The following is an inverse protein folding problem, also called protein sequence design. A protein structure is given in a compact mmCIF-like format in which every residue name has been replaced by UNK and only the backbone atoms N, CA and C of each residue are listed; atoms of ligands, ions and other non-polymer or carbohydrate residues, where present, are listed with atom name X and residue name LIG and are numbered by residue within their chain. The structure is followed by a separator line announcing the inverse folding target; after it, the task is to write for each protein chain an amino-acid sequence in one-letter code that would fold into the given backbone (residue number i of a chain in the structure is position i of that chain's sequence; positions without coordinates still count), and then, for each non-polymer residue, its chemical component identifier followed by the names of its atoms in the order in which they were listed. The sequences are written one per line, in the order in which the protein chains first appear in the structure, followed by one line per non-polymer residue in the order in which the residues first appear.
data_IF_162175183656
#
_entry.id   IF_162175183656
#
_cell.length_a   1.000
_cell.length_b   1.000
_cell.length_c   1.000
_cell.angle_alpha   90.00
_cell.angle_beta   90.00
_cell.angle_gamma   90.00
#
_symmetry.space_group_name_H-M   'P 1'
#
loop_
_entity.id
_entity.type
_entity.pdbx_description
1 polymer ?
#
# COMPACT_ATOMS: atom_id res chain seq x y z
N UNK A 1 87.61 30.91 37.11
CA UNK A 1 86.98 31.04 38.47
C UNK A 1 86.16 31.81 39.34
N UNK A 2 85.11 31.43 39.73
CA UNK A 2 83.92 32.21 40.47
C UNK A 2 82.79 31.61 39.55
N UNK A 3 81.63 30.56 40.11
CA UNK A 3 80.99 30.29 40.86
C UNK A 3 79.88 30.47 40.51
N UNK A 4 78.86 29.26 40.18
CA UNK A 4 77.52 29.46 40.04
C UNK A 4 76.66 29.64 41.03
N UNK A 5 75.50 30.54 40.91
CA UNK A 5 74.17 30.72 42.05
C UNK A 5 72.95 29.69 40.96
N UNK A 6 72.22 28.20 41.44
CA UNK A 6 71.56 28.05 40.09
C UNK A 6 69.98 28.81 40.68
N UNK A 7 69.53 29.33 39.13
CA UNK A 7 68.02 29.86 39.29
C UNK A 7 66.93 28.72 39.06
N UNK A 8 66.21 27.90 40.35
CA UNK A 8 65.16 27.17 39.97
C UNK A 8 64.25 27.54 38.56
N UNK A 9 64.11 26.64 38.20
CA UNK A 9 63.06 26.72 36.95
C UNK A 9 61.65 26.50 37.73
N UNK A 10 60.31 26.97 37.37
CA UNK A 10 59.41 26.21 38.12
C UNK A 10 58.85 25.80 36.33
N UNK A 11 58.43 24.60 36.34
CA UNK A 11 57.66 23.97 35.38
C UNK A 11 56.05 24.55 35.36
N UNK A 12 55.62 24.81 34.55
CA UNK A 12 54.02 24.95 35.35
C UNK A 12 53.28 23.46 34.89
N UNK A 13 52.24 22.96 36.09
CA UNK A 13 51.72 21.70 36.23
C UNK A 13 50.18 22.13 35.18
N UNK A 14 50.53 22.22 33.94
CA UNK A 14 49.20 21.82 32.55
C UNK A 14 49.21 20.96 31.98
N UNK A 15 49.03 19.73 32.66
CA UNK A 15 48.70 18.62 31.83
C UNK A 15 48.02 17.26 32.58
N UNK A 16 47.05 17.03 32.08
CA UNK A 16 46.62 15.66 32.27
C UNK A 16 44.68 15.92 32.79
N UNK A 17 43.89 16.73 32.14
CA UNK A 17 42.45 16.84 32.52
C UNK A 17 42.30 17.10 30.95
N UNK A 18 41.93 16.17 30.01
CA UNK A 18 41.15 16.70 28.56
C UNK A 18 41.58 15.50 27.93
N UNK A 19 41.78 14.33 28.24
CA UNK A 19 41.84 12.71 27.42
C UNK A 19 41.41 11.79 27.85
N UNK A 20 40.49 12.02 28.74
CA UNK A 20 39.36 10.66 29.02
C UNK A 20 37.82 11.00 29.34
N UNK A 21 37.48 11.86 28.45
CA UNK A 21 36.33 12.36 27.85
C UNK A 21 35.86 12.19 26.07
N UNK A 22 37.19 11.76 25.30
CA UNK A 22 37.04 11.21 23.90
C UNK A 22 37.58 9.90 23.87
N UNK A 23 36.70 9.25 24.20
CA UNK A 23 36.88 7.72 23.96
C UNK A 23 35.20 6.85 24.18
N UNK A 24 34.00 7.35 24.57
CA UNK A 24 33.24 6.94 24.72
C UNK A 24 32.18 7.58 23.46
N UNK A 25 32.43 8.12 22.37
CA UNK A 25 31.62 7.91 21.16
C UNK A 25 32.44 6.77 20.64
N UNK A 26 31.80 5.76 21.06
CA UNK A 26 31.03 4.17 20.46
C UNK A 26 30.65 4.76 19.43
N UNK A 27 30.52 4.96 17.88
CA UNK A 27 29.75 5.09 16.42
C UNK A 27 28.98 3.54 16.61
N UNK A 28 27.84 3.99 17.61
CA UNK A 28 26.81 3.57 17.25
C UNK A 28 26.00 4.13 15.41
N UNK A 29 26.74 3.31 14.70
CA UNK A 29 26.60 3.57 13.44
C UNK A 29 25.70 2.09 13.63
N UNK A 30 24.08 2.54 14.08
CA UNK A 30 22.93 1.47 13.87
C UNK A 30 23.30 1.76 12.47
N UNK A 31 23.62 0.78 11.66
CA UNK A 31 23.58 0.51 10.32
C UNK A 31 21.69 0.04 10.61
N UNK A 32 20.72 1.38 10.57
CA UNK A 32 19.70 0.66 9.99
C UNK A 32 19.53 -0.36 8.85
N UNK A 33 19.69 -1.51 9.17
CA UNK A 33 19.18 -3.05 8.58
C UNK A 33 17.65 -2.59 8.14
N UNK A 34 17.42 -1.19 7.33
CA UNK A 34 16.41 -1.33 6.32
C UNK A 34 15.77 -2.64 6.39
N UNK A 35 14.14 -2.97 7.60
CA UNK A 35 13.84 -4.13 7.42
C UNK A 35 13.15 -4.78 6.34
N UNK A 36 14.20 -6.03 4.88
CA UNK A 36 13.12 -6.03 3.78
C UNK A 36 11.71 -5.70 4.03
N UNK A 37 11.36 -5.19 3.18
CA UNK A 37 9.65 -4.97 2.86
C UNK A 37 9.30 -6.07 2.84
N UNK A 38 9.60 -7.03 2.58
CA UNK A 38 8.85 -8.58 2.20
C UNK A 38 9.89 -9.88 2.41
N UNK A 39 9.01 -10.91 2.84
CA UNK A 39 9.50 -12.04 3.33
C UNK A 39 10.90 -12.62 2.26
N UNK A 40 11.39 -12.90 2.71
CA UNK A 40 13.00 -14.11 1.98
C UNK A 40 12.35 -14.49 1.10
N UNK A 41 12.70 -14.38 -0.71
CA UNK A 41 12.07 -15.56 -1.47
C UNK A 41 10.74 -15.10 -1.73
N UNK A 42 9.96 -13.71 -1.42
CA UNK A 42 8.59 -13.41 -2.25
C UNK A 42 8.78 -13.13 -3.58
N UNK A 43 8.17 -13.25 -4.68
CA UNK A 43 7.77 -13.28 -5.55
C UNK A 43 6.74 -12.37 -6.39
N UNK A 44 4.97 -13.13 -5.86
CA UNK A 44 3.90 -12.62 -6.33
C UNK A 44 3.23 -11.94 -5.16
N UNK A 45 2.87 -10.43 -5.13
CA UNK A 45 2.50 -9.93 -4.16
C UNK A 45 0.71 -9.63 -5.25
N UNK A 46 -0.30 -10.10 -4.28
CA UNK A 46 -1.51 -9.98 -4.64
C UNK A 46 -2.06 -9.14 -3.95
N UNK A 47 -2.93 -8.05 -4.84
CA UNK A 47 -3.61 -7.58 -4.31
C UNK A 47 -5.38 -7.82 -4.59
N UNK A 48 -6.08 -7.65 -3.06
CA UNK A 48 -7.79 -7.99 -3.71
C UNK A 48 -8.16 -7.00 -3.08
N UNK A 49 -9.48 -6.56 -3.43
CA UNK A 49 -10.11 -5.44 -3.02
C UNK A 49 -11.26 -5.26 -4.05
N UNK A 50 -12.10 -3.62 -4.09
CA UNK A 50 -13.05 -3.18 -5.21
C UNK A 50 -12.57 -2.42 -6.01
N UNK A 51 -13.05 -1.72 -6.56
CA UNK A 51 -13.35 -0.54 -7.94
C UNK A 51 -12.14 0.26 -7.69
N UNK A 52 -11.31 0.55 -6.26
CA UNK A 52 -10.77 1.64 -5.80
C UNK A 52 -9.05 0.60 -6.36
N UNK A 53 -9.08 -0.27 -6.28
CA UNK A 53 -8.03 -1.76 -6.40
C UNK A 53 -8.11 -1.71 -7.95
N UNK A 54 -9.16 -1.89 -7.92
CA UNK A 54 -8.97 -2.53 -9.86
C UNK A 54 -8.72 -1.09 -10.53
N UNK A 55 -9.04 0.16 -10.04
CA UNK A 55 -8.16 1.24 -10.95
C UNK A 55 -6.98 1.00 -10.90
N UNK A 56 -6.30 0.99 -9.74
CA UNK A 56 -5.14 -0.06 -9.49
C UNK A 56 -4.00 1.21 -9.53
N UNK A 57 -3.84 2.48 -9.70
CA UNK A 57 -3.14 3.33 -9.68
C UNK A 57 -1.79 3.33 -8.58
N UNK A 58 -2.84 2.98 -7.48
CA UNK A 58 -1.71 3.27 -6.06
C UNK A 58 -1.02 1.72 -6.61
N UNK A 59 -1.16 0.55 -7.03
CA UNK A 59 -0.56 -0.63 -7.14
C UNK A 59 0.92 -0.14 -8.33
N UNK A 60 0.19 0.41 -9.02
CA UNK A 60 1.29 1.15 -9.85
C UNK A 60 2.72 1.32 -9.67
N UNK A 61 1.94 2.56 -8.26
CA UNK A 61 2.81 3.66 -7.84
C UNK A 61 3.92 2.77 -6.76
N UNK A 62 3.31 1.88 -5.73
CA UNK A 62 3.93 1.26 -5.69
C UNK A 62 4.81 -0.19 -5.78
N UNK A 63 4.46 -0.70 -7.22
CA UNK A 63 5.45 -1.66 -7.62
C UNK A 63 6.47 -0.87 -8.81
N UNK A 64 6.41 0.70 -9.00
CA UNK A 64 7.03 1.11 -9.50
C UNK A 64 8.65 1.56 -8.81
N UNK A 65 7.72 2.28 -7.42
CA UNK A 65 8.54 2.65 -6.02
C UNK A 65 9.49 1.38 -5.76
N UNK A 66 8.96 -0.07 -5.99
CA UNK A 66 10.00 -1.54 -5.58
C UNK A 66 10.90 -1.27 -6.56
N UNK A 67 10.69 -1.21 -7.89
CA UNK A 67 11.69 -1.10 -9.29
C UNK A 67 13.02 -0.64 -9.22
N UNK A 68 12.82 0.70 -8.91
CA UNK A 68 13.63 1.93 -8.68
C UNK A 68 14.57 1.60 -7.58
N UNK A 69 13.42 1.13 -6.12
CA UNK A 69 14.47 0.82 -5.47
C UNK A 69 15.04 -0.26 -5.17
N UNK A 70 14.54 -1.50 -5.02
CA UNK A 70 15.24 -2.71 -5.16
C UNK A 70 15.16 -3.19 -6.61
N UNK A 71 15.83 -2.43 -7.20
CA UNK A 71 16.34 -2.87 -9.23
C UNK A 71 16.51 -4.54 -9.20
N UNK A 72 17.42 -5.15 -8.14
CA UNK A 72 17.80 -6.89 -7.91
C UNK A 72 16.51 -7.67 -7.47
N UNK A 73 16.05 -7.23 -7.00
CA UNK A 73 14.58 -7.73 -6.54
C UNK A 73 13.58 -7.86 -7.80
N UNK A 74 13.02 -8.94 -8.16
CA UNK A 74 11.73 -9.71 -9.08
C UNK A 74 10.57 -9.67 -7.98
N UNK A 75 9.78 -8.65 -8.01
CA UNK A 75 8.12 -8.55 -7.73
C UNK A 75 7.60 -8.83 -8.68
N UNK A 76 6.15 -9.72 -8.88
CA UNK A 76 4.81 -9.62 -9.50
C UNK A 76 3.87 -9.16 -8.90
N UNK A 77 3.49 -7.70 -9.15
CA UNK A 77 2.75 -7.50 -8.51
C UNK A 77 0.84 -7.49 -9.07
N UNK A 78 0.17 -8.42 -8.66
CA UNK A 78 -0.83 -8.77 -9.38
C UNK A 78 -2.45 -7.96 -8.74
N UNK A 79 -3.04 -7.09 -9.30
CA UNK A 79 -3.69 -6.22 -9.77
C UNK A 79 -5.21 -7.50 -9.52
N UNK A 80 -5.81 -7.79 -8.88
CA UNK A 80 -7.05 -8.64 -8.70
C UNK A 80 -8.17 -7.98 -8.18
N UNK A 81 -8.47 -6.95 -7.76
CA UNK A 81 -9.89 -5.80 -7.63
C UNK A 81 -11.09 -5.86 -8.40
N UNK A 82 -11.93 -5.93 -7.97
CA UNK A 82 -13.15 -6.14 -8.99
C UNK A 82 -14.27 -5.12 -8.27
N UNK A 83 -14.60 -4.12 -9.19
CA UNK A 83 -15.41 -3.01 -9.39
C UNK A 83 -16.88 -3.37 -8.82
N UNK A 84 -17.35 -2.88 -7.35
CA UNK A 84 -18.30 -2.74 -6.40
C UNK A 84 -18.25 -3.95 -5.40
N UNK A 85 -16.91 -5.48 -5.52
CA UNK A 85 -17.28 -5.94 -4.84
C UNK A 85 -17.29 -5.90 -2.97
N UNK A 86 -17.86 -7.04 -2.34
CA UNK A 86 -17.80 -6.80 -0.95
C UNK A 86 -17.07 -7.99 -0.76
N UNK A 87 -16.01 -7.94 0.62
CA UNK A 87 -16.20 -9.32 1.04
C UNK A 87 -17.17 -9.65 2.40
N UNK A 88 -18.01 -8.78 2.88
CA UNK A 88 -19.31 -8.79 4.13
C UNK A 88 -20.68 -9.44 2.92
N UNK A 89 -20.75 -9.97 1.35
CA UNK A 89 -21.30 -10.45 0.87
C UNK A 89 -22.64 -9.90 1.02
N UNK A 90 -22.62 -8.31 1.08
CA UNK A 90 -24.03 -7.79 1.40
C UNK A 90 -23.88 -7.10 -0.40
N UNK A 91 -25.20 -6.80 -0.76
CA UNK A 91 -26.18 -6.20 -1.62
C UNK A 91 -27.27 -5.32 -1.40
N UNK A 92 -27.26 -3.83 -1.66
CA UNK A 92 -28.36 -3.10 -1.52
C UNK A 92 -28.96 -3.80 -2.31
N UNK A 93 -30.72 -3.47 -2.59
CA UNK A 93 -31.65 -3.43 -3.39
C UNK A 93 -31.39 -2.39 -4.13
N UNK A 94 -31.52 -3.09 -5.59
CA UNK A 94 -31.56 -2.64 -6.59
C UNK A 94 -30.02 -2.07 -7.18
N UNK A 95 -29.26 -2.56 -6.66
CA UNK A 95 -27.48 -2.45 -7.06
C UNK A 95 -27.48 -2.30 -8.52
N UNK A 96 -27.01 -1.42 -8.95
CA UNK A 96 -26.75 -0.69 -10.30
C UNK A 96 -27.80 -0.87 -11.28
N UNK A 97 -29.25 -0.14 -10.46
CA UNK A 97 -30.15 0.23 -11.00
C UNK A 97 -31.23 -0.98 -11.39
N UNK A 98 -30.74 -2.57 -11.10
CA UNK A 98 -31.32 -3.99 -10.59
C UNK A 98 -30.27 -4.87 -11.94
N UNK A 99 -29.42 -4.25 -12.26
CA UNK A 99 -28.90 -5.49 -13.37
C UNK A 99 -28.28 -5.98 -12.92
N UNK A 100 -27.35 -6.10 -12.03
CA UNK A 100 -26.72 -7.37 -10.89
C UNK A 100 -26.29 -7.09 -9.21
N UNK A 101 -26.63 -7.76 -8.66
CA UNK A 101 -26.18 -7.71 -6.89
C UNK A 101 -24.73 -7.23 -6.98
N UNK A 102 -23.74 -6.84 -6.06
CA UNK A 102 -22.75 -6.28 -5.64
C UNK A 102 -21.76 -7.92 -5.62
N UNK A 103 -20.85 -8.11 -6.11
CA UNK A 103 -19.63 -9.01 -6.33
C UNK A 103 -19.69 -9.41 -4.88
N UNK A 104 -19.42 -10.75 -4.71
CA UNK A 104 -18.84 -11.25 -2.94
C UNK A 104 -17.63 -11.77 -3.46
N UNK A 105 -16.39 -11.42 -3.01
CA UNK A 105 -15.15 -12.04 -2.52
C UNK A 105 -15.36 -13.50 -2.66
N UNK A 106 -16.65 -14.25 -2.16
CA UNK A 106 -16.36 -15.79 -1.67
C UNK A 106 -16.61 -16.08 -2.71
N UNK A 107 -17.46 -15.74 -3.77
CA UNK A 107 -17.42 -16.23 -5.09
C UNK A 107 -16.16 -16.72 -6.37
N UNK A 108 -14.92 -15.90 -5.96
CA UNK A 108 -13.65 -16.37 -6.67
C UNK A 108 -12.69 -16.48 -6.18
N UNK A 109 -12.36 -16.38 -4.28
CA UNK A 109 -11.44 -16.62 -3.68
C UNK A 109 -10.80 -17.86 -4.52
N UNK A 110 -11.40 -18.40 -3.93
CA UNK A 110 -10.69 -20.01 -4.35
C UNK A 110 -9.62 -20.15 -5.68
N UNK A 111 -10.09 -19.89 -6.45
CA UNK A 111 -9.74 -19.86 -7.89
C UNK A 111 -8.94 -19.26 -7.87
N UNK A 112 -8.95 -18.10 -7.81
CA UNK A 112 -7.59 -16.68 -7.45
C UNK A 112 -6.52 -17.43 -6.84
N UNK A 113 -6.69 -17.81 -5.58
CA UNK A 113 -5.66 -18.87 -4.90
C UNK A 113 -5.12 -19.93 -5.64
N UNK A 114 -5.83 -20.83 -6.24
CA UNK A 114 -5.12 -21.79 -7.10
C UNK A 114 -4.42 -21.54 -7.91
N UNK A 115 -4.74 -20.36 -9.04
CA UNK A 115 -4.00 -20.05 -10.11
C UNK A 115 -3.00 -18.96 -9.73
N UNK A 116 -3.28 -18.25 -8.81
CA UNK A 116 -2.08 -17.32 -8.39
C UNK A 116 -1.37 -17.58 -7.15
N UNK A 117 -1.18 -18.12 -6.63
CA UNK A 117 -0.36 -18.83 -5.48
C UNK A 117 0.39 -17.97 -4.72
N UNK A 118 -0.36 -16.68 -4.10
CA UNK A 118 0.58 -15.41 -3.63
C UNK A 118 1.91 -16.09 -2.33
N UNK A 119 2.82 -15.04 -2.28
CA UNK A 119 3.67 -15.10 -1.35
C UNK A 119 2.96 -13.94 -0.40
N UNK A 120 2.74 -12.95 -0.75
CA UNK A 120 2.47 -11.88 -0.17
C UNK A 120 0.70 -11.35 -0.27
N UNK A 121 0.06 -10.71 0.25
CA UNK A 121 -1.12 -10.70 0.04
C UNK A 121 -1.65 -9.53 0.40
N UNK A 122 -2.27 -8.39 0.26
CA UNK A 122 -2.73 -6.60 0.31
C UNK A 122 -4.46 -7.12 0.10
N UNK A 123 -5.53 -7.02 0.85
CA UNK A 123 -6.29 -6.72 1.34
C UNK A 123 -7.22 -5.37 0.90
N UNK A 124 -7.95 -5.12 0.45
CA UNK A 124 -8.73 -3.79 1.01
C UNK A 124 -10.14 -3.63 0.73
N UNK A 125 -10.87 -4.17 1.59
CA UNK A 125 -12.24 -3.77 1.93
C UNK A 125 -12.88 -2.60 2.44
N UNK A 126 -14.52 -2.23 2.68
CA UNK A 126 -14.83 -2.19 3.60
C UNK A 126 -15.83 -0.80 2.85
N UNK A 127 -15.47 -0.11 2.15
CA UNK A 127 -15.86 1.09 1.25
C UNK A 127 -17.10 0.61 0.54
N UNK A 128 -17.56 -0.28 0.02
CA UNK A 128 -18.67 -1.24 -0.54
C UNK A 128 -19.69 -2.08 0.76
N UNK A 129 -18.80 -2.46 1.62
CA UNK A 129 -19.75 -3.66 2.42
C UNK A 129 -20.63 -2.40 3.82
N UNK A 130 -20.46 -1.49 3.85
CA UNK A 130 -21.65 -0.77 4.44
C UNK A 130 -22.94 -0.22 3.35
N UNK A 131 -22.62 -0.69 2.22
CA UNK A 131 -23.45 -0.46 0.98
C UNK A 131 -24.49 0.78 1.16
N UNK A 132 -23.11 2.11 1.64
CA UNK A 132 -23.81 3.57 1.46
C UNK A 132 -24.35 3.90 2.48
N UNK A 133 -25.43 3.22 3.61
CA UNK A 133 -25.91 3.41 4.19
C UNK A 133 -25.52 3.83 5.65
N UNK A 134 -26.17 4.17 6.72
CA UNK A 134 -25.62 4.80 8.27
C UNK A 134 -25.18 3.80 8.90
N UNK A 135 -24.06 3.72 9.22
CA UNK A 135 -23.82 2.78 10.60
C UNK A 135 -24.83 1.44 11.20
N UNK A 136 -24.91 0.22 10.63
CA UNK A 136 -25.49 -0.64 11.49
C UNK A 136 -25.19 -1.66 11.59
N UNK A 137 -24.98 -2.16 13.02
CA UNK A 137 -24.06 -3.33 13.92
C UNK A 137 -24.41 -4.71 13.12
N UNK A 138 -25.77 -4.69 12.34
CA UNK A 138 -25.72 -6.10 11.71
C UNK A 138 -24.93 -6.14 10.19
N UNK A 139 -24.90 -5.42 9.66
CA UNK A 139 -23.94 -4.74 8.39
C UNK A 139 -22.10 -5.04 8.77
N UNK A 140 -21.89 -4.00 9.85
CA UNK A 140 -20.94 -4.12 10.40
C UNK A 140 -20.46 -5.66 11.05
N UNK A 141 -21.37 -6.21 11.69
CA UNK A 141 -21.02 -7.58 11.78
C UNK A 141 -20.78 -8.80 10.78
N UNK A 142 -21.14 -8.51 9.32
CA UNK A 142 -21.10 -9.41 8.29
C UNK A 142 -19.45 -9.01 7.80
N UNK A 143 -19.47 -7.58 7.72
CA UNK A 143 -17.93 -7.03 6.94
C UNK A 143 -16.80 -8.00 8.29
N UNK A 144 -17.07 -7.79 9.22
CA UNK A 144 -16.02 -8.10 10.36
C UNK A 144 -16.01 -9.77 10.07
N UNK A 145 -16.95 -10.44 9.91
CA UNK A 145 -17.39 -11.99 9.81
C UNK A 145 -16.72 -12.21 8.38
N UNK A 146 -16.88 -11.62 7.14
CA UNK A 146 -16.22 -11.47 5.66
C UNK A 146 -14.76 -11.45 5.34
N UNK A 147 -14.22 -10.40 6.72
CA UNK A 147 -12.73 -10.10 7.17
C UNK A 147 -12.21 -11.04 7.43
N UNK A 148 -12.73 -11.62 8.58
CA UNK A 148 -12.47 -13.33 9.32
C UNK A 148 -12.21 -14.15 8.51
N UNK A 149 -13.47 -14.74 7.44
CA UNK A 149 -13.35 -15.51 6.79
C UNK A 149 -12.22 -15.65 5.53
N UNK A 150 -12.02 -13.70 5.60
CA UNK A 150 -10.63 -13.90 4.03
C UNK A 150 -9.40 -14.36 4.92
N UNK A 151 -9.21 -13.93 6.30
CA UNK A 151 -8.18 -14.46 6.96
C UNK A 151 -8.02 -15.59 6.68
N UNK A 152 -9.01 -16.48 7.65
CA UNK A 152 -8.63 -18.07 7.06
C UNK A 152 -8.24 -18.37 6.18
N UNK A 153 -9.14 -17.61 5.01
CA UNK A 153 -8.91 -18.66 3.48
C UNK A 153 -7.38 -18.78 3.72
N UNK A 154 -6.74 -17.32 3.79
CA UNK A 154 -5.32 -16.53 2.84
C UNK A 154 -4.36 -17.55 3.93
N UNK A 155 -4.78 -17.97 4.97
CA UNK A 155 -3.82 -18.66 6.33
C UNK A 155 -3.79 -19.77 5.48
N UNK A 156 -4.74 -21.27 4.66
CA UNK A 156 -4.85 -22.27 4.48
C UNK A 156 -3.69 -21.81 3.19
N UNK A 157 -3.37 -20.73 2.72
CA UNK A 157 -3.12 -20.48 1.17
C UNK A 157 -1.80 -20.49 1.92
N UNK A 158 -0.42 -20.72 1.01
CA UNK A 158 1.16 -20.77 1.01
C UNK A 158 1.81 -19.38 1.14
N UNK A 159 0.34 -18.28 1.07
CA UNK A 159 0.66 -16.61 1.46
C UNK A 159 1.42 -16.73 2.79
N UNK A 160 3.27 -15.96 3.44
CA UNK A 160 3.96 -15.88 4.02
C UNK A 160 3.88 -14.70 4.59
N UNK A 161 2.56 -13.69 4.46
CA UNK A 161 1.81 -12.25 4.80
C UNK A 161 0.68 -11.79 4.37
N UNK A 162 0.06 -11.81 5.22
CA UNK A 162 -1.43 -10.98 4.91
C UNK A 162 -1.35 -9.63 5.28
N UNK A 163 -1.42 -8.59 4.48
CA UNK A 163 -1.38 -7.23 5.19
C UNK A 163 -3.10 -6.85 4.60
N UNK A 164 -3.64 -6.48 5.65
CA UNK A 164 -4.89 -5.15 5.25
C UNK A 164 -4.87 -4.04 5.49
N UNK A 165 -5.60 -3.51 4.23
CA UNK A 165 -5.18 -1.80 3.90
C UNK A 165 -6.50 -1.58 4.73
N UNK A 166 -7.04 -0.77 5.53
CA UNK A 166 -7.91 -0.06 5.96
C UNK A 166 -8.93 0.60 4.57
N UNK A 167 -9.76 0.82 4.46
CA UNK A 167 -10.35 0.92 3.39
C UNK A 167 -10.12 3.10 3.47
N UNK A 168 -10.10 3.62 2.23
CA UNK A 168 -9.53 4.88 1.77
C UNK A 168 -10.83 5.79 2.47
N UNK A 169 -10.37 7.04 2.21
CA UNK A 169 -11.52 8.11 3.14
C UNK A 169 -12.90 8.31 1.47
N UNK A 170 -13.53 8.49 2.74
CA UNK A 170 -15.44 8.60 1.44
C UNK A 170 -15.67 9.71 1.63
N UNK A 171 -15.40 10.21 0.67
CA UNK A 171 -15.81 12.12 0.94
C UNK A 171 -17.56 12.25 0.45
N UNK A 172 -18.43 12.26 1.39
CA UNK A 172 -19.72 12.84 1.26
C UNK A 172 -20.05 13.91 0.28
N UNK A 173 -20.96 13.98 -0.59
CA UNK A 173 -21.22 15.63 -1.30
C UNK A 173 -21.69 16.23 -0.60
N UNK A 174 -22.34 15.99 0.39
CA UNK A 174 -23.10 17.41 1.46
C UNK A 174 -22.18 17.10 3.15
N UNK A 175 -21.88 16.29 3.33
CA UNK A 175 -21.36 16.10 4.76
C UNK A 175 -19.69 15.89 4.56
N UNK A 176 -18.77 15.54 3.35
CA UNK A 176 -17.82 15.43 3.62
C UNK A 176 -17.45 13.96 4.30
N UNK A 177 -16.31 14.17 5.23
CA UNK A 177 -16.37 13.14 6.26
C UNK A 177 -16.85 13.05 7.05
N UNK A 178 -18.16 13.47 7.43
CA UNK A 178 -19.04 13.31 8.44
C UNK A 178 -20.13 12.55 7.74
N UNK A 179 -20.14 12.65 6.76
CA UNK A 179 -21.38 11.02 5.98
C UNK A 179 -20.93 9.79 6.64
N UNK A 180 -20.80 9.00 4.73
CA UNK A 180 -20.75 7.84 5.54
C UNK A 180 -19.10 7.56 5.72
N UNK A 181 -18.19 8.44 5.50
CA UNK A 181 -16.65 7.88 5.82
C UNK A 181 -16.80 7.52 7.39
N UNK A 182 -18.17 8.42 8.40
CA UNK A 182 -18.28 7.49 9.77
C UNK A 182 -18.40 6.12 9.91
N UNK A 183 -18.99 5.45 9.12
CA UNK A 183 -18.55 4.11 8.92
C UNK A 183 -17.89 3.42 8.53
N UNK A 184 -16.67 4.24 7.66
CA UNK A 184 -15.58 3.86 7.39
C UNK A 184 -14.26 4.02 8.41
N UNK A 185 -14.53 4.74 9.48
CA UNK A 185 -14.33 4.83 10.73
C UNK A 185 -14.29 4.12 11.52
N UNK A 186 -15.61 3.67 11.68
CA UNK A 186 -15.68 2.21 12.57
C UNK A 186 -14.96 0.77 11.73
N UNK A 187 -15.25 0.98 10.49
CA UNK A 187 -14.77 -0.18 9.80
C UNK A 187 -12.75 -0.08 10.15
N UNK A 188 -12.79 0.62 10.17
CA UNK A 188 -10.79 0.75 9.77
C UNK A 188 -10.74 0.94 11.82
N UNK A 189 -11.29 1.36 12.55
CA UNK A 189 -11.01 1.38 14.10
C UNK A 189 -10.64 -0.24 14.11
N UNK A 190 -11.87 -0.90 13.96
CA UNK A 190 -11.57 -2.23 14.17
C UNK A 190 -10.84 -3.12 13.59
N UNK A 191 -10.44 -3.01 12.24
CA UNK A 191 -9.45 -3.86 11.56
C UNK A 191 -7.84 -2.99 12.23
N UNK A 192 -7.87 -1.91 12.28
CA UNK A 192 -6.73 -1.39 13.37
C UNK A 192 -6.33 -2.07 14.55
N UNK A 193 -7.66 -2.23 15.53
CA UNK A 193 -7.63 -3.28 17.02
C UNK A 193 -6.85 -4.34 16.44
N UNK A 194 -7.24 -4.85 15.60
CA UNK A 194 -6.94 -6.42 15.11
C UNK A 194 -5.44 -6.64 15.08
N UNK A 195 -4.41 -5.50 15.29
CA UNK A 195 -2.85 -5.85 15.19
C UNK A 195 -2.99 -5.85 16.52
N UNK A 196 -3.59 -5.53 17.76
CA UNK A 196 -3.11 -6.15 19.40
C UNK A 196 -4.02 -7.26 19.59
N UNK A 197 -5.02 -7.08 19.09
CA UNK A 197 -5.81 -8.58 19.71
C UNK A 197 -5.40 -10.12 18.79
N UNK A 198 -5.16 -10.10 17.31
CA UNK A 198 -5.36 -11.37 16.68
C UNK A 198 -3.36 -10.70 16.11
N UNK A 199 -2.91 -10.15 16.11
CA UNK A 199 -1.68 -9.93 15.72
C UNK A 199 -1.56 -9.84 14.00
N UNK A 200 -2.71 -9.44 13.67
CA UNK A 200 -2.89 -8.95 12.38
C UNK A 200 -1.79 -7.75 11.76
N UNK A 201 -1.81 -8.00 10.60
CA UNK A 201 -0.77 -6.77 10.30
C UNK A 201 -1.75 -6.12 9.25
N UNK A 202 -1.40 -4.91 9.33
CA UNK A 202 -2.54 -3.51 8.71
C UNK A 202 -2.08 -2.46 8.52
N UNK A 203 -2.30 -1.73 7.28
CA UNK A 203 -1.87 -0.36 7.09
C UNK A 203 -2.72 0.51 7.14
N UNK A 204 -2.66 1.49 7.83
CA UNK A 204 -3.42 2.64 8.00
C UNK A 204 -3.73 3.81 6.82
N UNK A 205 -4.18 3.73 5.81
CA UNK A 205 -5.36 4.16 4.45
C UNK A 205 -6.05 4.87 4.91
N UNK A 206 -6.57 4.79 5.62
CA UNK A 206 -7.92 5.73 6.14
C UNK A 206 -7.59 6.94 6.69
N UNK A 207 -6.73 7.04 7.88
CA UNK A 207 -6.18 7.88 8.55
C UNK A 207 -5.34 8.89 7.81
N UNK A 208 -4.56 8.19 6.95
CA UNK A 208 -3.88 9.10 6.05
C UNK A 208 -4.46 9.72 4.78
N UNK A 209 -5.27 9.72 4.09
CA UNK A 209 -6.25 9.57 3.30
C UNK A 209 -7.09 10.77 4.07
N UNK A 210 -7.61 10.16 4.92
CA UNK A 210 -8.59 11.06 5.90
C UNK A 210 -8.42 12.77 6.45
N UNK A 211 -7.27 12.80 7.19
CA UNK A 211 -6.19 13.60 7.20
C UNK A 211 -5.74 14.67 6.36
N UNK A 212 -5.16 13.90 5.12
CA UNK A 212 -5.23 14.98 4.07
C UNK A 212 -5.90 15.69 3.47
N UNK A 213 -7.23 15.17 3.36
CA UNK A 213 -8.44 16.16 2.72
C UNK A 213 -8.81 17.09 3.58
N UNK A 214 -8.75 16.20 5.16
CA UNK A 214 -9.51 17.54 6.02
C UNK A 214 -8.52 18.87 5.81
N UNK A 215 -6.86 18.58 5.78
CA UNK A 215 -5.88 19.84 6.18
C UNK A 215 -6.26 20.43 4.68
N UNK A 216 -6.06 19.72 3.81
CA UNK A 216 -6.25 20.54 2.83
C UNK A 216 -7.38 21.46 2.62
N UNK A 217 -8.61 21.14 3.10
CA UNK A 217 -9.81 22.12 3.21
C UNK A 217 -9.55 22.96 3.95
N UNK A 218 -8.53 23.43 5.15
CA UNK A 218 -8.26 24.37 5.92
C UNK A 218 -7.83 25.36 5.02
N UNK A 219 -7.19 25.01 3.71
CA UNK A 219 -7.06 26.16 2.56
C UNK A 219 -7.48 26.53 1.44
N UNK A 220 -8.31 25.43 0.95
CA UNK A 220 -8.87 25.06 -0.44
C UNK A 220 -10.18 24.18 0.30
N UNK A 221 -11.34 25.26 0.57
CA UNK A 221 -12.86 24.71 1.29
C UNK A 221 -13.45 23.43 0.09
N UNK A 222 -13.42 23.52 -1.50
CA UNK A 222 -13.28 22.93 -2.36
C UNK A 222 -12.63 21.51 -2.67
N UNK A 223 -11.44 21.32 -1.91
CA UNK A 223 -10.44 20.36 -2.21
C UNK A 223 -11.14 19.03 -2.34
N UNK A 224 -11.06 18.14 -3.11
CA UNK A 224 -10.96 16.98 -3.39
C UNK A 224 -10.61 15.73 -3.78
N UNK A 225 -10.00 14.65 -3.03
CA UNK A 225 -9.30 13.82 -3.46
C UNK A 225 -10.05 12.37 -4.32
N UNK A 226 -11.11 12.73 -4.67
CA UNK A 226 -11.99 12.09 -5.67
C UNK A 226 -13.11 13.03 -6.14
N UNK A 227 -13.24 13.06 -7.42
CA UNK A 227 -14.46 14.24 -7.79
C UNK A 227 -16.13 13.07 -7.71
N UNK A 228 -16.22 12.07 -7.55
CA UNK A 228 -17.59 11.27 -6.83
C UNK A 228 -17.64 10.61 -5.52
N UNK A 229 -16.65 11.06 -4.54
CA UNK A 229 -16.30 11.12 -3.18
C UNK A 229 -16.00 9.66 -3.07
N UNK A 230 -15.71 8.86 -4.06
CA UNK A 230 -15.07 7.47 -3.87
C UNK A 230 -13.77 7.17 -4.37
N UNK A 231 -13.62 7.21 -5.69
CA UNK A 231 -12.86 6.98 -6.43
C UNK A 231 -11.31 7.79 -6.48
N UNK A 232 -10.46 7.76 -5.85
CA UNK A 232 -9.21 8.46 -6.21
C UNK A 232 -8.68 8.81 -7.39
N UNK A 233 -8.21 10.47 -7.53
CA UNK A 233 -7.70 10.64 -8.83
C UNK A 233 -6.37 10.12 -8.57
N UNK A 234 -4.91 10.71 -8.82
CA UNK A 234 -3.94 10.42 -9.37
C UNK A 234 -3.43 10.89 -7.35
N UNK A 235 -3.24 11.89 -6.60
CA UNK A 235 -2.78 12.43 -5.85
C UNK A 235 -3.36 11.18 -4.83
N UNK A 236 -4.78 11.23 -4.69
CA UNK A 236 -5.81 9.86 -3.91
C UNK A 236 -5.23 8.67 -3.68
N UNK A 237 -4.93 8.35 -5.04
CA UNK A 237 -3.89 6.97 -5.35
C UNK A 237 -2.15 7.14 -4.49
N UNK A 238 -1.76 7.97 -4.63
CA UNK A 238 -0.46 8.22 -4.25
C UNK A 238 -0.28 8.23 -2.74
N UNK A 239 -1.41 9.03 -1.88
CA UNK A 239 -1.66 9.13 -0.43
C UNK A 239 -2.13 7.81 0.22
N UNK A 240 -2.71 6.52 -1.00
CA UNK A 240 -2.92 4.92 -0.08
C UNK A 240 -1.36 4.47 -0.64
N UNK A 241 -0.82 4.78 -1.72
CA UNK A 241 0.49 4.42 -2.13
C UNK A 241 1.20 4.37 -1.03
N UNK A 242 1.40 5.48 -0.95
CA UNK A 242 2.65 6.41 1.03
C UNK A 242 2.06 5.50 1.80
N UNK A 243 1.03 5.75 2.30
CA UNK A 243 0.54 4.82 3.62
C UNK A 243 1.04 3.51 3.78
N UNK A 244 1.00 2.42 2.40
CA UNK A 244 1.37 1.62 2.24
C UNK A 244 3.26 1.67 2.66
N UNK A 245 3.86 2.43 1.43
CA UNK A 245 4.92 2.67 1.52
C UNK A 245 5.69 2.34 2.96
N UNK A 246 5.22 3.57 4.09
CA UNK A 246 5.39 3.67 5.00
C UNK A 246 5.05 2.90 6.22
N UNK A 247 3.98 2.11 5.92
CA UNK A 247 4.02 0.68 6.74
C UNK A 247 4.86 -0.12 6.12
N UNK A 248 4.95 -0.45 5.14
CA UNK A 248 6.28 -1.59 4.71
C UNK A 248 7.98 -1.33 5.19
N UNK A 249 8.11 0.20 5.98
CA UNK A 249 9.37 0.78 6.46
C UNK A 249 10.06 1.25 5.71
N UNK A 250 9.78 2.10 4.43
CA UNK A 250 10.13 3.02 3.41
C UNK A 250 9.94 4.33 3.69
N UNK A 251 10.62 5.37 3.64
CA UNK A 251 10.80 6.54 3.75
C UNK A 251 10.71 7.68 2.78
N UNK A 252 9.12 7.70 3.00
CA UNK A 252 8.32 8.54 1.75
C UNK A 252 7.29 9.73 2.20
N UNK A 253 7.72 9.95 3.82
CA UNK A 253 6.57 10.77 4.68
C UNK A 253 6.67 11.95 3.88
N UNK A 254 7.40 13.08 3.21
CA UNK A 254 7.71 14.15 3.11
C UNK A 254 7.44 14.40 1.27
N UNK A 255 7.75 12.77 0.59
CA UNK A 255 7.00 12.69 -0.80
C UNK A 255 6.13 13.38 -1.27
N UNK A 256 5.91 13.94 -2.50
CA UNK A 256 4.34 14.94 -2.65
C UNK A 256 3.99 13.97 -3.61
N UNK A 257 4.18 13.14 -4.42
CA UNK A 257 3.80 12.22 -5.89
C UNK A 257 5.05 11.30 -6.09
N UNK A 258 4.22 10.17 -6.59
CA UNK A 258 4.74 9.37 -6.93
C UNK A 258 6.34 9.83 -7.56
N UNK A 259 6.24 10.97 -9.17
CA UNK A 259 7.30 11.29 -9.60
C UNK A 259 8.49 11.42 -9.25
N UNK A 260 8.29 12.34 -7.85
CA UNK A 260 9.21 12.45 -6.59
C UNK A 260 9.77 11.52 -6.06
N UNK A 261 9.21 10.39 -6.10
CA UNK A 261 9.41 9.28 -5.12
C UNK A 261 10.50 8.64 -6.44
N UNK A 262 10.30 8.67 -7.46
CA UNK A 262 10.86 7.74 -8.61
C UNK A 262 11.92 8.67 -9.19
N UNK A 263 12.46 9.70 -8.53
CA UNK A 263 14.00 10.76 -8.90
C UNK A 263 15.07 10.04 -8.26
N UNK A 264 15.10 8.97 -7.55
CA UNK A 264 16.28 8.05 -7.21
C UNK A 264 16.63 7.33 -8.65
N UNK A 265 16.31 7.37 -9.90
CA UNK A 265 16.42 6.47 -10.97
C UNK A 265 16.49 7.93 -11.74
N UNK A 266 17.21 8.36 -12.91
CA UNK A 266 17.51 9.22 -13.84
C UNK A 266 16.04 9.42 -15.16
N UNK A 267 15.70 7.72 -14.87
CA UNK A 267 14.52 7.56 -16.14
C UNK A 267 13.57 7.54 -14.97
N UNK A 268 13.07 7.31 -14.07
CA UNK A 268 11.86 6.89 -13.35
C UNK A 268 10.71 7.29 -13.81
N UNK A 269 10.18 8.15 -14.32
CA UNK A 269 9.67 8.65 -15.45
C UNK A 269 9.08 7.53 -16.39
N UNK A 270 9.91 7.19 -16.96
CA UNK A 270 9.89 5.96 -18.40
C UNK A 270 9.54 4.95 -17.61
N UNK A 271 10.38 4.68 -16.57
CA UNK A 271 9.82 3.14 -15.56
C UNK A 271 8.30 3.10 -15.47
N UNK A 272 7.78 4.31 -15.04
CA UNK A 272 6.57 4.59 -14.44
C UNK A 272 5.32 4.07 -15.77
N UNK A 273 5.53 4.65 -16.29
CA UNK A 273 5.05 4.44 -17.85
C UNK A 273 5.00 3.19 -18.34
N UNK A 274 5.88 2.03 -18.58
CA UNK A 274 5.74 1.00 -18.66
C UNK A 274 5.39 0.16 -17.79
N UNK A 275 5.05 0.36 -16.30
CA UNK A 275 4.88 -0.71 -15.26
C UNK A 275 3.28 0.04 -15.40
N UNK A 276 2.77 1.44 -15.53
CA UNK A 276 0.99 1.72 -15.62
C UNK A 276 1.35 0.74 -17.14
N UNK A 277 1.55 0.38 -18.18
CA UNK A 277 1.03 -0.63 -19.49
C UNK A 277 1.09 -1.81 -18.89
N UNK A 278 1.78 -2.10 -17.92
CA UNK A 278 1.99 -3.24 -17.56
C UNK A 278 0.78 -3.65 -17.19
N UNK A 279 0.43 -3.07 -15.83
CA UNK A 279 -0.61 -3.38 -14.95
C UNK A 279 -2.07 -3.11 -15.56
N UNK A 280 -2.24 -2.36 -16.47
CA UNK A 280 -3.31 -2.48 -17.69
C UNK A 280 -3.99 -3.39 -18.37
N UNK A 281 -2.46 -4.25 -18.72
CA UNK A 281 -2.81 -5.32 -19.11
C UNK A 281 -3.18 -6.49 -18.41
N UNK A 282 -2.39 -6.61 -17.23
CA UNK A 282 -2.44 -7.73 -16.74
C UNK A 282 -3.61 -7.71 -15.48
N UNK A 283 -3.93 -6.55 -14.66
CA UNK A 283 -5.05 -6.13 -14.13
C UNK A 283 -6.49 -7.52 -14.82
N UNK A 284 -6.64 -7.25 -16.31
CA UNK A 284 -7.73 -7.31 -16.87
C UNK A 284 -7.52 -9.06 -17.41
N UNK A 285 -6.69 -9.23 -17.74
CA UNK A 285 -5.72 -10.92 -17.70
C UNK A 285 -6.21 -11.82 -17.25
N UNK A 286 -5.54 -11.38 -15.67
CA UNK A 286 -5.77 -11.98 -14.40
C UNK A 286 -7.47 -11.97 -13.77
N UNK A 287 -8.18 -11.08 -13.94
CA UNK A 287 -9.21 -10.97 -13.82
C UNK A 287 -10.22 -12.19 -14.62
N UNK A 288 -10.00 -12.17 -16.00
CA UNK A 288 -10.24 -13.04 -16.78
C UNK A 288 -9.75 -14.49 -16.78
N UNK A 289 -9.34 -14.79 -16.19
CA UNK A 289 -8.42 -16.50 -16.22
C UNK A 289 -8.91 -16.34 -14.80
N UNK A 290 -9.09 -15.97 -13.19
CA UNK A 290 -9.26 -16.91 -12.22
C UNK A 290 -11.28 -16.61 -12.05
N UNK A 291 -11.68 -15.87 -13.10
CA UNK A 291 -13.35 -15.81 -13.13
C UNK A 291 -14.00 -14.92 -12.30
N UNK A 292 -14.72 -13.99 -12.46
CA UNK A 292 -16.12 -13.22 -12.09
C UNK A 292 -17.05 -13.60 -12.51
N UNK A 293 -17.93 -13.20 -11.88
CA UNK A 293 -19.76 -12.73 -12.19
C UNK A 293 -19.85 -11.36 -12.81
N UNK A 294 -19.21 -10.53 -12.31
CA UNK A 294 -19.65 -9.38 -12.26
C UNK A 294 -19.95 -8.94 -14.01
N UNK A 295 -21.28 -8.37 -14.54
CA UNK A 295 -21.24 -8.27 -16.09
C UNK A 295 -20.46 -6.78 -16.33
N UNK A 296 -20.27 -6.33 -17.81
CA UNK A 296 -19.71 -5.47 -17.90
C UNK A 296 -18.13 -4.87 -17.73
N UNK A 297 -17.55 -5.95 -17.31
CA UNK A 297 -15.50 -6.11 -17.09
C UNK A 297 -14.89 -6.05 -18.70
N UNK A 298 -13.97 -5.45 -18.53
CA UNK A 298 -12.98 -5.58 -20.02
C UNK A 298 -12.93 -7.13 -20.00
N UNK A 299 -12.94 -7.19 -21.55
CA UNK A 299 -12.45 -8.95 -21.81
C UNK A 299 -11.20 -9.61 -21.81
N UNK A 300 -10.93 -8.56 -21.54
CA UNK A 300 -8.97 -8.65 -21.13
C UNK A 300 -7.95 -9.62 -22.29
N UNK A 301 -7.23 -9.41 -22.09
CA UNK A 301 -6.16 -10.74 -23.26
C UNK A 301 -6.43 -11.94 -22.39
N UNK A 302 -6.12 -13.56 -23.36
CA UNK A 302 -5.82 -14.80 -22.93
C UNK A 302 -5.15 -13.97 -21.66
N UNK A 303 -4.14 -15.06 -20.62
CA UNK A 303 -3.61 -15.28 -19.85
C UNK A 303 -2.24 -15.17 -20.02
N UNK A 304 -1.56 -16.06 -21.25
CA UNK A 304 -0.56 -16.74 -21.79
C UNK A 304 0.02 -15.57 -22.95
N UNK A 305 -1.27 -14.59 -23.74
CA UNK A 305 -0.87 -13.19 -24.41
C UNK A 305 -0.44 -12.37 -23.50
N UNK A 306 -0.89 -11.94 -22.43
CA UNK A 306 -0.79 -11.30 -21.55
C UNK A 306 0.87 -11.23 -20.73
N UNK A 307 1.24 -12.65 -20.52
CA UNK A 307 2.78 -12.77 -20.16
C UNK A 307 3.38 -12.49 -21.19
N UNK A 308 3.36 -13.05 -22.33
CA UNK A 308 4.11 -12.25 -23.05
C UNK A 308 4.42 -10.91 -23.64
N UNK A 309 3.33 -9.98 -23.05
CA UNK A 309 3.63 -9.09 -23.22
C UNK A 309 4.19 -8.06 -21.98
N UNK A 310 4.22 -9.15 -20.59
CA UNK A 310 4.15 -8.64 -19.24
C UNK A 310 6.38 -8.99 -19.80
N UNK A 311 6.50 -10.07 -20.20
CA UNK A 311 7.81 -10.40 -20.40
C UNK A 311 8.47 -9.25 -20.95
N UNK A 312 8.14 -8.59 -22.56
CA UNK A 312 8.41 -7.65 -23.42
C UNK A 312 8.33 -6.07 -22.51
N UNK A 313 7.62 -6.00 -21.34
CA UNK A 313 7.79 -4.98 -21.01
C UNK A 313 8.84 -4.96 -19.75
N UNK A 314 8.75 -6.44 -18.91
CA UNK A 314 10.29 -6.38 -18.19
C UNK A 314 11.35 -6.53 -19.35
N UNK A 315 11.43 -6.99 -19.98
CA UNK A 315 13.21 -6.59 -20.66
C UNK A 315 13.06 -5.31 -20.88
N UNK A 316 12.02 -4.33 -21.27
CA UNK A 316 12.66 -2.83 -21.52
C UNK A 316 12.64 -2.54 -19.89
N UNK A 317 12.22 -2.51 -19.05
CA UNK A 317 12.23 -2.09 -17.81
C UNK A 317 13.62 -2.44 -17.11
N UNK A 318 13.70 -3.47 -17.32
CA UNK A 318 15.69 -4.40 -17.05
C UNK A 318 16.63 -3.39 -17.42
N UNK A 319 16.50 -3.07 -19.20
CA UNK A 319 17.33 -2.65 -20.00
C UNK A 319 17.50 -0.92 -19.72
N UNK A 320 16.73 -0.51 -19.15
CA UNK A 320 16.73 0.71 -18.11
C UNK A 320 17.07 0.86 -16.93
N UNK A 321 17.16 -0.40 -16.14
CA UNK A 321 17.77 -0.30 -14.86
C UNK A 321 19.31 -0.74 -14.95
N UNK A 322 19.80 -1.20 -15.93
CA UNK A 322 21.23 -1.87 -16.41
C UNK A 322 21.80 -0.06 -17.06
N UNK A 323 21.34 0.98 -17.03
CA UNK A 323 21.67 2.50 -17.80
C UNK A 323 22.38 3.38 -16.62
#
# INVERSE_FOLDING_TARGET
MKINIPVKKYLPYYRRINFLLLALFIFNAAYATSKAPFPKKTKRILFLGNSITYAGKYITDIEAYFITHYQKQQFEFINLGLPSETVSGLSELNHADGKFPRPDLHERLARILAQVKPDVVFACYGMNDGIYLPFDAKRFQAFRNGIKWLHSELEKSNAKKIIYLTPPVHDDKELGTKGYNLVLDKYSEWLLSQKDSLQWEVADVHTATTQYLERARLTQTDFKLANDGVHPDDLGHWLIARAVLEYLGENVNAVPDVQAALQVHPQGKEIYNLVSQRQAIMKDAWLKATGFKRPGMAPGLPLTEAQQKYAQIEKQIRAILKR
#
